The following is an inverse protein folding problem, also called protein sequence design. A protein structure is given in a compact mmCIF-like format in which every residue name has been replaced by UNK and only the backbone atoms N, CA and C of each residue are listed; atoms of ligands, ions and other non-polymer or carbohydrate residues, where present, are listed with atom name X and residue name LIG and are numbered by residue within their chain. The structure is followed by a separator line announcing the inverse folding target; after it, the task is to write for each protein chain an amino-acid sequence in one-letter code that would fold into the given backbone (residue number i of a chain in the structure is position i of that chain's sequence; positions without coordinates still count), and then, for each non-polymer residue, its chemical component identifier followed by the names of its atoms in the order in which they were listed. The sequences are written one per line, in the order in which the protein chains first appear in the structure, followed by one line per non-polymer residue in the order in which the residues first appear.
data_IF_233534632954
#
_entry.id   IF_233534632954
#
_cell.length_a   1.000
_cell.length_b   1.000
_cell.length_c   1.000
_cell.angle_alpha   90.00
_cell.angle_beta   90.00
_cell.angle_gamma   90.00
#
_symmetry.space_group_name_H-M   'P 1'
#
loop_
_entity.id
_entity.type
_entity.pdbx_description
1 polymer ?
#
# COMPACT_ATOMS: atom_id res chain seq x y z
N UNK A 1 -4.89 7.11 -20.35
CA UNK A 1 -5.08 8.37 -19.24
C UNK A 1 -6.31 8.37 -18.58
N UNK A 2 -6.01 8.26 -17.35
CA UNK A 2 -7.09 8.65 -16.43
C UNK A 2 -7.42 10.16 -16.42
N UNK A 3 -9.14 10.33 -16.26
CA UNK A 3 -9.04 11.90 -16.57
C UNK A 3 -10.01 12.09 -14.71
N UNK A 4 -9.69 12.08 -13.81
CA UNK A 4 -10.15 12.07 -12.47
C UNK A 4 -10.15 13.71 -11.72
N UNK A 5 -10.71 14.76 -12.01
CA UNK A 5 -10.24 16.02 -11.98
C UNK A 5 -10.47 16.04 -9.48
N UNK A 6 -9.80 16.12 -9.08
CA UNK A 6 -9.64 16.07 -7.40
C UNK A 6 -10.32 14.32 -7.04
N UNK A 7 -10.24 13.43 -6.96
CA UNK A 7 -10.24 12.42 -6.94
C UNK A 7 -8.99 11.64 -6.77
N UNK A 8 -8.36 11.13 -5.31
CA UNK A 8 -7.19 10.33 -5.08
C UNK A 8 -7.76 9.02 -4.43
N UNK A 9 -7.21 8.35 -4.90
CA UNK A 9 -7.42 7.11 -3.73
C UNK A 9 -7.29 7.63 -2.20
N UNK A 10 -5.89 8.74 -2.00
CA UNK A 10 -6.16 8.32 -0.49
C UNK A 10 -7.41 9.66 0.07
N UNK A 11 -8.36 10.19 -0.45
CA UNK A 11 -9.50 10.73 0.02
C UNK A 11 -10.50 9.58 0.29
N UNK A 12 -10.94 8.27 -0.47
CA UNK A 12 -11.39 7.61 0.23
C UNK A 12 -11.17 6.51 1.48
N UNK A 13 -9.71 6.61 1.33
CA UNK A 13 -9.21 5.77 2.49
C UNK A 13 -9.37 6.81 3.78
N UNK A 14 -9.46 8.45 3.38
CA UNK A 14 -9.26 9.32 5.17
C UNK A 14 -10.76 9.01 5.12
N UNK A 15 -11.45 9.27 4.56
CA UNK A 15 -13.13 9.08 4.70
C UNK A 15 -13.58 7.41 5.24
N UNK A 16 -12.83 6.66 4.78
CA UNK A 16 -13.14 5.21 5.34
C UNK A 16 -12.61 5.34 7.10
N UNK A 17 -11.86 5.34 7.00
CA UNK A 17 -10.70 5.65 8.30
C UNK A 17 -11.57 6.38 9.38
N UNK A 18 -11.76 7.39 9.46
CA UNK A 18 -12.55 8.37 9.73
C UNK A 18 -14.11 7.59 10.12
N UNK A 19 -14.54 6.84 9.30
CA UNK A 19 -16.17 6.08 9.55
C UNK A 19 -15.43 5.36 10.75
N UNK A 20 -14.90 4.46 10.56
CA UNK A 20 -14.14 3.13 11.11
C UNK A 20 -13.95 3.44 12.53
N UNK A 21 -13.06 4.69 12.97
CA UNK A 21 -12.69 5.58 14.05
C UNK A 21 -11.16 4.71 14.30
N UNK A 22 -10.69 4.16 12.87
CA UNK A 22 -9.67 3.84 13.04
C UNK A 22 -8.12 4.26 12.26
N UNK A 23 -6.92 4.67 13.26
CA UNK A 23 -6.26 5.30 12.47
C UNK A 23 -5.31 4.70 11.41
N UNK A 24 -4.67 5.49 10.69
CA UNK A 24 -3.76 4.96 9.66
C UNK A 24 -3.00 4.17 9.65
N UNK A 25 -2.23 3.89 11.25
CA UNK A 25 -1.02 3.42 11.48
C UNK A 25 -1.60 2.32 11.92
N UNK A 26 -3.22 1.62 11.91
CA UNK A 26 -3.91 0.75 12.20
C UNK A 26 -4.16 -0.15 10.32
N UNK A 27 -3.83 0.47 9.43
CA UNK A 27 -4.05 -0.07 7.91
C UNK A 27 -2.81 -0.77 7.72
N UNK A 28 -2.90 -1.21 6.15
CA UNK A 28 -1.52 -1.86 5.37
C UNK A 28 -2.09 -1.18 4.10
N UNK A 29 -0.91 -0.62 3.84
CA UNK A 29 -1.46 -0.17 2.23
C UNK A 29 -0.86 -1.19 1.51
N UNK A 30 -1.51 -2.00 0.39
CA UNK A 30 -0.95 -2.85 -0.68
C UNK A 30 -1.31 -2.70 -2.18
N UNK A 31 -0.02 -2.59 -2.60
CA UNK A 31 -0.01 -1.64 -4.44
C UNK A 31 1.21 -2.21 -4.96
N UNK A 32 1.06 -2.32 -6.32
CA UNK A 32 1.97 -2.89 -7.39
C UNK A 32 2.83 -1.70 -8.20
N UNK A 33 2.16 -0.48 -8.60
CA UNK A 33 2.23 0.33 -9.29
C UNK A 33 2.29 1.83 -9.38
N UNK A 34 2.57 3.10 -10.27
CA UNK A 34 2.79 4.16 -9.94
C UNK A 34 1.30 4.92 -9.56
N UNK A 35 0.34 4.47 -9.41
CA UNK A 35 -0.54 4.82 -9.10
C UNK A 35 -0.62 4.56 -7.71
N UNK A 36 -0.05 3.74 -7.04
CA UNK A 36 -0.17 3.39 -5.76
C UNK A 36 1.34 4.29 -4.74
N UNK A 37 1.73 5.49 -5.64
CA UNK A 37 3.06 5.91 -4.85
C UNK A 37 2.46 6.65 -4.12
N UNK A 38 1.13 7.61 -4.12
CA UNK A 38 0.74 8.50 -3.01
C UNK A 38 0.01 7.89 -1.67
N UNK A 39 -0.76 6.47 -2.13
CA UNK A 39 -0.64 5.69 -0.70
C UNK A 39 0.32 5.53 0.12
N UNK A 40 1.27 4.68 -0.51
CA UNK A 40 2.49 4.28 0.16
C UNK A 40 3.16 5.29 0.39
N UNK A 41 3.56 7.00 0.36
CA UNK A 41 4.00 8.21 0.95
C UNK A 41 3.51 8.23 2.30
N UNK A 42 1.91 8.59 1.82
CA UNK A 42 1.05 8.36 3.36
C UNK A 42 1.39 7.54 4.27
N UNK A 43 0.81 6.30 3.82
CA UNK A 43 1.04 5.13 4.95
C UNK A 43 2.30 4.71 5.19
N UNK A 44 2.85 4.19 6.77
CA UNK A 44 3.67 3.38 7.71
C UNK A 44 3.83 2.52 7.18
N UNK A 45 2.83 1.79 6.93
CA UNK A 45 2.74 0.14 7.36
C UNK A 45 2.33 -0.29 5.65
N UNK A 46 3.35 -0.89 4.74
CA UNK A 46 3.46 -0.84 3.32
C UNK A 46 3.89 -2.26 2.72
N UNK A 47 3.03 -3.35 2.04
CA UNK A 47 3.55 -4.14 1.28
C UNK A 47 3.06 -4.16 -0.52
N UNK A 48 4.12 -4.95 -0.87
CA UNK A 48 4.20 -4.82 -2.44
C UNK A 48 4.34 -6.17 -3.15
N UNK A 49 4.01 -6.58 -3.88
CA UNK A 49 4.04 -8.29 -4.16
C UNK A 49 5.67 -7.86 -4.92
N UNK A 50 5.91 -9.44 -5.51
CA UNK A 50 7.16 -9.70 -6.46
C UNK A 50 7.13 -8.94 -7.83
N UNK A 51 5.87 -9.06 -8.86
CA UNK A 51 5.85 -8.44 -9.47
C UNK A 51 5.54 -6.39 -9.33
N UNK A 52 5.78 -6.09 -8.76
CA UNK A 52 5.59 -4.46 -8.32
C UNK A 52 6.73 -3.77 -9.37
N UNK A 53 6.39 -2.69 -9.65
CA UNK A 53 7.17 -1.51 -10.49
C UNK A 53 8.53 -1.30 -9.35
N UNK A 54 9.77 -1.32 -9.67
CA UNK A 54 10.94 -1.05 -9.30
C UNK A 54 10.88 0.17 -8.31
N UNK A 55 10.18 1.80 -8.20
CA UNK A 55 10.03 2.61 -7.49
C UNK A 55 9.08 2.25 -6.54
N UNK A 56 8.23 1.32 -6.38
CA UNK A 56 7.22 0.70 -5.26
C UNK A 56 8.49 0.27 -4.51
N UNK A 57 9.14 -1.01 -4.99
CA UNK A 57 9.61 -1.62 -4.31
C UNK A 57 10.79 -0.84 -3.78
N UNK A 58 11.07 0.10 -4.47
CA UNK A 58 12.45 1.21 -3.56
C UNK A 58 11.36 2.05 -2.35
N UNK A 59 10.08 2.27 -2.74
CA UNK A 59 9.50 3.17 -1.60
C UNK A 59 9.19 2.38 -0.78
N UNK A 60 9.05 1.19 -0.61
CA UNK A 60 8.52 0.04 0.34
C UNK A 60 9.98 -0.42 1.10
N UNK A 61 10.70 -0.51 0.78
CA UNK A 61 12.19 -0.95 1.42
C UNK A 61 12.70 0.23 2.53
N UNK A 62 12.35 1.77 1.95
CA UNK A 62 12.84 2.21 2.44
C UNK A 62 11.63 3.17 3.76
N UNK A 63 10.64 2.04 3.92
CA UNK A 63 10.22 2.13 5.31
C UNK A 63 10.29 1.29 6.61
N UNK A 64 11.59 0.66 6.24
CA UNK A 64 12.14 -0.51 6.92
C UNK A 64 11.45 -1.50 7.36
N UNK A 65 11.22 -1.60 8.85
CA UNK A 65 10.66 -2.58 9.32
C UNK A 65 9.09 -2.90 9.05
N UNK A 66 8.61 -1.59 8.91
CA UNK A 66 7.14 -1.53 8.37
C UNK A 66 6.96 -1.51 6.84
N UNK A 67 7.77 -1.70 6.27
CA UNK A 67 7.59 -2.69 4.53
C UNK A 67 8.16 -3.43 4.25
N UNK A 68 7.06 -4.18 3.51
CA UNK A 68 7.37 -5.69 3.09
C UNK A 68 7.29 -5.83 1.45
N UNK A 69 8.36 -6.12 0.85
CA UNK A 69 8.44 -6.74 -0.38
C UNK A 69 8.08 -8.17 -0.52
N UNK A 70 7.58 -8.58 -0.73
CA UNK A 70 7.03 -10.12 -1.09
C UNK A 70 7.92 -10.89 -2.29
N UNK A 71 8.30 -12.21 -2.09
CA UNK A 71 9.05 -12.82 -3.25
C UNK A 71 7.77 -13.33 -3.48
N UNK A 72 6.40 -13.13 -3.74
CA UNK A 72 5.39 -13.86 -4.30
C UNK A 72 4.49 -12.64 -5.16
N UNK A 73 4.27 -12.88 -6.46
CA UNK A 73 3.46 -11.80 -7.05
C UNK A 73 1.84 -12.03 -6.64
N UNK A 74 1.21 -10.93 -6.93
CA UNK A 74 -0.31 -10.51 -7.03
C UNK A 74 -0.70 -10.62 -5.75
N UNK A 75 -1.80 -11.58 -5.50
CA UNK A 75 -2.50 -11.57 -4.14
C UNK A 75 -2.02 -13.23 -3.00
N UNK A 76 -0.85 -13.16 -3.93
CA UNK A 76 -0.23 -14.65 -2.92
C UNK A 76 0.67 -13.43 -1.87
N UNK A 77 1.50 -12.68 -2.14
CA UNK A 77 2.09 -11.89 -1.54
C UNK A 77 0.96 -11.44 -0.13
N UNK A 78 -0.37 -11.39 -0.63
CA UNK A 78 -1.39 -10.96 0.56
C UNK A 78 -1.50 -12.14 1.02
N UNK A 79 -1.90 -13.29 1.26
CA UNK A 79 -2.02 -14.23 1.61
C UNK A 79 -1.27 -14.52 2.21
N UNK A 80 -0.13 -14.77 1.94
CA UNK A 80 1.14 -15.35 2.42
C UNK A 80 1.52 -14.54 3.79
N UNK A 81 1.56 -12.96 3.65
CA UNK A 81 1.58 -12.21 4.40
C UNK A 81 0.79 -12.06 5.72
N UNK A 82 -0.36 -12.48 5.22
CA UNK A 82 -1.76 -12.58 6.36
C UNK A 82 -1.26 -13.82 7.33
N UNK A 83 -1.24 -14.76 6.80
CA UNK A 83 -0.68 -16.40 7.14
C UNK A 83 0.24 -16.38 8.21
N UNK A 84 1.10 -14.96 8.33
CA UNK A 84 2.28 -15.21 9.27
C UNK A 84 2.01 -14.05 10.53
N UNK A 85 0.88 -13.80 10.20
CA UNK A 85 0.52 -12.54 11.12
C UNK A 85 -0.15 -13.36 12.68
#
# INVERSE_FOLDING_TARGET
MDILPGVHKLDGIHLLTAHLGMPLDHALAVGDYLNDLPVFEAFQRVLCPANAHPTIKALTHSKGRDGHVSEQPYGLALLEFIEKM
#
